data_IF_969551436892
#
_entry.id   IF_969551436892
#
_cell.length_a   1.000
_cell.length_b   1.000
_cell.length_c   1.000
_cell.angle_alpha   90.00
_cell.angle_beta   90.00
_cell.angle_gamma   90.00
#
_symmetry.space_group_name_H-M   'P 1'
#
loop_
_entity.id
_entity.type
_entity.pdbx_description
1 polymer ?
#
# COMPACT_ATOMS: atom_id res chain seq x y z
N UNK A 1 5.57 -10.29 -16.52
CA UNK A 1 4.78 -10.11 -15.54
C UNK A 1 3.66 -8.97 -16.26
N UNK A 2 2.38 -9.24 -15.77
CA UNK A 2 1.36 -7.96 -16.16
C UNK A 2 1.76 -6.88 -15.96
N UNK A 3 1.06 -6.06 -16.60
CA UNK A 3 0.44 -4.38 -16.16
C UNK A 3 -0.01 -4.37 -15.21
N UNK A 4 0.40 -3.42 -13.99
CA UNK A 4 -0.50 -3.02 -13.09
C UNK A 4 -1.58 -2.77 -13.69
N UNK A 5 -2.91 -3.12 -12.40
CA UNK A 5 -4.28 -2.36 -12.37
C UNK A 5 -4.49 -1.46 -11.32
N UNK A 6 -5.49 -0.88 -11.37
CA UNK A 6 -6.10 0.26 -10.23
C UNK A 6 -7.39 0.26 -10.28
N UNK A 7 -7.86 0.64 -8.41
CA UNK A 7 -9.20 0.57 -8.15
C UNK A 7 -9.18 2.00 -7.17
N UNK A 8 -10.14 2.76 -6.89
CA UNK A 8 -10.24 4.22 -6.57
C UNK A 8 -11.11 4.91 -6.90
N UNK A 9 -10.52 6.39 -5.87
CA UNK A 9 -11.50 7.67 -6.55
C UNK A 9 -10.12 8.46 -7.35
N UNK A 10 -9.99 9.10 -8.46
CA UNK A 10 -8.98 10.21 -9.22
C UNK A 10 -10.19 11.46 -9.22
N UNK A 11 -9.51 12.61 -9.36
CA UNK A 11 -10.12 14.19 -9.35
C UNK A 11 -10.74 13.88 -11.07
N UNK A 12 -10.44 13.23 -12.07
CA UNK A 12 -10.53 13.70 -13.51
C UNK A 12 -11.88 12.77 -13.35
N UNK A 13 -12.23 11.51 -12.35
CA UNK A 13 -13.57 10.77 -12.81
C UNK A 13 -14.79 11.18 -11.24
N UNK A 14 -15.77 10.81 -11.75
CA UNK A 14 -16.99 11.47 -11.39
C UNK A 14 -17.25 10.49 -10.02
N UNK A 15 -16.78 8.93 -10.05
CA UNK A 15 -16.83 7.90 -9.24
C UNK A 15 -16.11 7.52 -9.21
N UNK A 16 -16.16 5.57 -8.71
CA UNK A 16 -15.01 4.65 -8.99
C UNK A 16 -14.36 4.51 -10.55
N UNK A 17 -13.33 4.14 -10.54
CA UNK A 17 -12.34 3.88 -11.47
C UNK A 17 -11.60 2.31 -11.28
N UNK A 18 -11.74 1.62 -12.09
CA UNK A 18 -11.38 0.40 -12.23
C UNK A 18 -10.76 -0.05 -13.48
N UNK A 19 -9.75 -1.14 -12.97
CA UNK A 19 -8.79 -1.62 -14.56
C UNK A 19 -7.74 -2.76 -13.73
N UNK A 20 -7.85 -3.80 -14.61
CA UNK A 20 -6.84 -4.94 -14.45
C UNK A 20 -6.82 -5.50 -13.30
N UNK A 21 -7.86 -4.54 -12.01
CA UNK A 21 -7.93 -5.87 -10.99
C UNK A 21 -8.62 -6.57 -10.97
N UNK A 22 -8.83 -7.90 -10.48
CA UNK A 22 -9.52 -8.71 -10.62
C UNK A 22 -11.19 -8.83 -9.52
N UNK A 23 -12.18 -9.06 -9.96
CA UNK A 23 -13.25 -8.94 -8.90
C UNK A 23 -13.13 -9.08 -7.60
N UNK A 24 -12.10 -10.90 -7.35
CA UNK A 24 -12.01 -11.07 -5.48
C UNK A 24 -10.78 -9.94 -5.32
N UNK A 25 -9.84 -9.52 -5.91
CA UNK A 25 -9.33 -8.57 -5.09
C UNK A 25 -10.16 -6.74 -5.02
N UNK A 26 -10.88 -6.84 -5.88
CA UNK A 26 -11.78 -5.22 -5.81
C UNK A 26 -12.67 -5.31 -4.58
N UNK A 27 -13.72 -6.19 -4.22
CA UNK A 27 -14.45 -6.93 -3.29
C UNK A 27 -13.58 -6.87 -1.68
N UNK A 28 -12.21 -7.70 -2.26
CA UNK A 28 -11.70 -7.03 -1.01
C UNK A 28 -10.65 -6.17 -0.40
N UNK A 29 -10.61 -5.05 -1.00
CA UNK A 29 -10.10 -3.88 -0.96
C UNK A 29 -11.34 -2.97 -0.63
N UNK A 30 -12.55 -2.96 -1.44
CA UNK A 30 -13.79 -2.38 -1.03
C UNK A 30 -14.59 -2.01 0.04
N UNK A 31 -14.77 -3.99 0.55
CA UNK A 31 -15.07 -3.65 1.69
C UNK A 31 -14.28 -3.62 3.02
N UNK A 32 -13.04 -3.50 2.82
CA UNK A 32 -12.20 -3.15 4.18
C UNK A 32 -11.85 -2.01 3.69
N UNK A 33 -11.82 -0.84 2.67
CA UNK A 33 -11.01 0.13 2.82
C UNK A 33 -12.99 1.17 2.92
N UNK A 34 -13.55 0.58 2.44
CA UNK A 34 -15.12 1.29 3.23
C UNK A 34 -15.58 1.57 4.27
N UNK A 35 -15.59 0.31 5.17
CA UNK A 35 -15.47 0.41 6.25
C UNK A 35 -14.24 1.04 7.45
N UNK A 36 -13.13 1.20 6.78
CA UNK A 36 -12.30 1.81 7.63
C UNK A 36 -11.57 3.05 7.17
N UNK A 37 -12.66 3.24 6.21
CA UNK A 37 -12.79 5.59 5.46
C UNK A 37 -13.75 5.61 6.30
N UNK A 38 -15.21 4.78 6.54
CA UNK A 38 -16.32 5.44 7.18
C UNK A 38 -16.05 5.67 9.09
N UNK A 39 -15.04 4.75 9.29
CA UNK A 39 -14.52 4.20 11.05
C UNK A 39 -14.26 5.41 11.45
N UNK A 40 -13.09 5.53 10.42
CA UNK A 40 -12.36 6.67 11.01
C UNK A 40 -12.73 8.12 11.08
N UNK A 41 -13.59 8.07 9.76
CA UNK A 41 -13.96 9.14 9.71
C UNK A 41 -15.22 9.73 10.88
N UNK A 42 -16.18 8.25 11.33
CA UNK A 42 -16.87 8.80 12.28
C UNK A 42 -15.79 8.88 13.57
N UNK A 43 -15.38 8.64 13.76
CA UNK A 43 -14.77 8.75 15.01
C UNK A 43 -13.55 10.37 15.22
N UNK A 44 -13.23 10.74 14.17
CA UNK A 44 -12.35 11.57 13.92
C UNK A 44 -12.63 13.08 13.56
N UNK A 45 -14.22 12.76 12.97
CA UNK A 45 -14.84 14.08 12.48
C UNK A 45 -13.92 15.04 11.39
N UNK A 46 -13.50 16.28 12.05
CA UNK A 46 -12.78 17.42 11.34
C UNK A 46 -11.91 17.23 11.27
N UNK A 47 -10.85 16.59 12.25
CA UNK A 47 -9.45 16.16 12.08
C UNK A 47 -9.31 14.94 11.24
N UNK A 48 -10.54 14.56 11.03
CA UNK A 48 -9.74 13.11 9.54
C UNK A 48 -10.07 13.69 8.54
N UNK A 49 -10.41 15.35 7.80
CA UNK A 49 -10.01 15.32 6.82
C UNK A 49 -8.52 15.92 6.71
N UNK A 50 -8.38 16.43 7.49
CA UNK A 50 -6.74 16.94 7.85
C UNK A 50 -6.09 15.93 8.12
N UNK A 51 -5.66 14.74 8.03
CA UNK A 51 -5.38 13.66 8.11
C UNK A 51 -5.25 13.03 6.80
N UNK A 52 -6.64 13.05 6.08
CA UNK A 52 -6.88 12.72 4.76
C UNK A 52 -5.75 13.04 4.03
N UNK A 53 -6.15 14.51 3.66
CA UNK A 53 -4.84 15.25 2.73
C UNK A 53 -3.60 15.13 3.53
N UNK A 54 -3.49 14.97 4.41
CA UNK A 54 -1.48 15.01 4.76
C UNK A 54 -1.23 13.38 4.56
N UNK A 55 -2.02 12.18 4.30
CA UNK A 55 -1.51 10.74 4.77
C UNK A 55 -0.58 10.78 3.58
N UNK A 56 0.16 9.78 3.77
CA UNK A 56 1.45 9.39 2.95
C UNK A 56 0.65 8.58 2.19
N UNK A 57 1.60 8.46 1.17
CA UNK A 57 1.87 7.08 0.12
C UNK A 57 2.09 5.72 0.77
N UNK A 58 1.27 4.99 0.68
CA UNK A 58 1.95 3.52 1.59
C UNK A 58 2.00 2.74 0.46
N UNK A 59 3.12 2.09 0.26
CA UNK A 59 3.69 1.09 -0.61
C UNK A 59 3.11 -0.14 0.32
N UNK A 60 2.89 -1.47 -0.21
CA UNK A 60 2.41 -2.85 0.28
C UNK A 60 2.95 -4.03 -0.57
N UNK A 61 3.01 -5.24 0.26
CA UNK A 61 2.88 -6.53 -0.33
C UNK A 61 1.71 -7.52 0.48
N UNK A 62 1.02 -8.00 -0.08
CA UNK A 62 0.02 -8.72 0.36
C UNK A 62 0.17 -10.39 0.39
N UNK A 63 0.15 -11.30 1.02
CA UNK A 63 0.36 -12.43 1.02
C UNK A 63 -0.67 -13.09 -0.15
N UNK A 64 -0.54 -14.71 -0.50
CA UNK A 64 -1.94 -15.04 -1.37
C UNK A 64 -3.14 -15.28 0.16
N UNK A 65 -4.15 -15.18 -0.45
CA UNK A 65 -5.41 -14.86 0.92
C UNK A 65 -6.23 -14.00 1.11
N UNK A 66 -5.02 -13.09 1.34
CA UNK A 66 -5.86 -11.42 1.79
C UNK A 66 -6.60 -10.51 0.57
N UNK A 67 -6.09 -10.96 -0.87
CA UNK A 67 -6.96 -10.01 -1.42
C UNK A 67 -7.52 -10.66 -2.89
N UNK A 68 -7.58 -12.20 -2.84
CA UNK A 68 -8.02 -13.41 -3.97
C UNK A 68 -6.68 -13.82 -3.72
N UNK A 69 -6.07 -14.98 -4.31
CA UNK A 69 -5.30 -16.17 -4.41
C UNK A 69 -3.96 -15.97 -4.76
N UNK A 70 -4.12 -14.46 -5.17
CA UNK A 70 -2.97 -13.93 -5.83
C UNK A 70 -1.92 -13.29 -4.42
N UNK A 71 -0.27 -13.03 -4.53
CA UNK A 71 0.42 -12.42 -4.17
C UNK A 71 0.04 -11.07 -4.65
N UNK A 72 0.29 -9.76 -3.98
CA UNK A 72 -0.02 -8.33 -4.13
C UNK A 72 1.20 -7.56 -4.01
N UNK A 73 1.57 -6.74 -4.93
CA UNK A 73 2.75 -5.55 -4.58
C UNK A 73 1.86 -4.21 -5.16
N UNK A 74 1.71 -2.83 -4.52
CA UNK A 74 0.98 -2.09 -4.91
C UNK A 74 1.38 -0.52 -3.79
N UNK A 75 1.19 0.39 -4.38
CA UNK A 75 0.59 1.70 -3.45
C UNK A 75 -0.77 1.59 -2.99
N UNK A 76 -0.94 2.74 -2.23
CA UNK A 76 -2.41 2.92 -1.31
C UNK A 76 -1.88 4.76 -0.96
N UNK A 77 -2.60 5.21 -1.68
CA UNK A 77 -2.53 6.70 -1.40
C UNK A 77 -4.04 7.45 -1.13
N UNK A 78 -4.41 8.66 -0.48
CA UNK A 78 -5.50 9.10 -0.26
C UNK A 78 -5.89 9.39 -1.81
N UNK A 79 -7.25 9.47 -2.13
CA UNK A 79 -7.97 9.70 -3.06
C UNK A 79 -9.65 10.75 -2.76
N UNK A 80 -9.63 11.43 -3.70
CA UNK A 80 -10.89 12.13 -4.08
C UNK A 80 -11.22 12.49 -5.68
N UNK A 81 -12.98 11.70 -5.85
CA UNK A 81 -13.75 11.82 -6.65
C UNK A 81 -13.51 13.68 -7.28
N UNK A 82 -14.27 13.87 -8.65
CA UNK A 82 -14.21 15.19 -8.75
C UNK A 82 -15.14 15.88 -7.69
N UNK A 83 -16.26 15.24 -6.99
CA UNK A 83 -17.37 16.01 -6.34
C UNK A 83 -16.51 16.04 -4.93
N UNK A 84 -15.34 15.74 -4.64
CA UNK A 84 -14.53 15.74 -3.14
C UNK A 84 -14.87 14.47 -2.07
N UNK A 85 -15.44 13.47 -2.87
CA UNK A 85 -16.46 12.00 -2.14
C UNK A 85 -14.65 11.46 -2.08
N UNK A 86 -14.23 11.13 -0.25
CA UNK A 86 -12.81 10.53 -0.57
C UNK A 86 -12.83 8.66 -0.66
N UNK A 87 -11.66 8.28 -1.10
CA UNK A 87 -11.76 6.38 -0.80
C UNK A 87 -9.90 6.58 -1.67
N UNK A 88 -9.52 5.52 -1.11
CA UNK A 88 -8.27 5.21 -1.30
C UNK A 88 -8.27 4.82 -2.94
N UNK A 89 -7.18 5.54 -3.72
CA UNK A 89 -6.70 5.39 -4.71
C UNK A 89 -5.56 3.72 -4.19
N UNK A 90 -5.63 2.65 -5.11
CA UNK A 90 -4.71 1.59 -4.74
C UNK A 90 -3.89 1.22 -6.62
N UNK A 91 -3.08 0.95 -7.17
CA UNK A 91 -2.42 0.82 -7.97
C UNK A 91 -1.94 -0.57 -7.72
N UNK A 92 -1.71 -1.18 -8.39
CA UNK A 92 -1.70 -3.12 -7.72
C UNK A 92 -1.27 -3.94 -9.02
N UNK A 93 -0.24 -4.98 -8.78
CA UNK A 93 0.27 -6.05 -9.40
C UNK A 93 0.41 -6.88 -8.64
N UNK A 94 -0.58 -8.16 -10.05
CA UNK A 94 -0.09 -9.72 -9.40
C UNK A 94 1.30 -10.17 -9.45
N UNK A 95 2.05 -10.32 -8.11
CA UNK A 95 3.29 -11.34 -7.99
C UNK A 95 3.57 -12.58 -8.53
N UNK A 96 4.31 -13.28 -9.33
CA UNK A 96 4.33 -14.33 -9.93
C UNK A 96 4.09 -15.18 -8.66
N UNK A 97 3.63 -16.35 -8.81
CA UNK A 97 4.05 -18.07 -8.02
C UNK A 97 5.37 -18.16 -7.81
N UNK A 98 5.52 -17.70 -6.41
CA UNK A 98 6.54 -18.30 -5.34
C UNK A 98 6.88 -17.42 -4.11
N UNK A 99 7.59 -17.49 -3.60
CA UNK A 99 7.96 -16.86 -1.98
C UNK A 99 9.22 -16.02 -2.01
N UNK A 100 9.80 -16.33 -3.39
CA UNK A 100 10.86 -14.66 -4.26
C UNK A 100 10.43 -14.21 -3.52
N UNK A 101 11.45 -13.01 -3.27
CA UNK A 101 11.73 -11.53 -3.07
C UNK A 101 11.05 -10.84 -4.04
N UNK A 102 10.21 -10.36 -4.40
CA UNK A 102 9.49 -9.93 -5.65
C UNK A 102 10.52 -9.03 -6.36
N UNK A 103 11.09 -8.69 -7.48
CA UNK A 103 11.34 -8.13 -7.91
C UNK A 103 10.96 -6.45 -7.79
N UNK A 104 9.78 -6.50 -7.29
CA UNK A 104 9.46 -5.05 -7.28
C UNK A 104 10.00 -4.40 -5.93
N UNK A 105 11.04 -5.46 -5.13
CA UNK A 105 12.05 -4.85 -4.19
C UNK A 105 13.40 -4.74 -4.49
N UNK A 106 13.55 -4.91 -5.58
CA UNK A 106 14.78 -4.67 -6.52
C UNK A 106 15.60 -3.12 -6.61
N UNK A 107 16.62 -2.74 -6.62
CA UNK A 107 17.06 -1.64 -6.74
C UNK A 107 16.17 -0.66 -5.55
N UNK A 108 16.26 -1.01 -4.69
CA UNK A 108 15.56 -0.07 -3.64
C UNK A 108 13.78 0.13 -3.28
N UNK A 109 13.34 -0.91 -4.32
CA UNK A 109 12.21 -0.74 -4.94
C UNK A 109 11.85 0.64 -5.40
N UNK A 110 12.73 0.67 -6.42
CA UNK A 110 11.94 1.79 -7.87
C UNK A 110 10.92 1.46 -8.10
N UNK A 111 10.41 0.62 -8.50
CA UNK A 111 9.19 0.35 -9.34
C UNK A 111 7.83 0.98 -8.30
N UNK A 112 7.93 0.79 -6.91
CA UNK A 112 7.01 1.18 -5.63
C UNK A 112 7.35 3.11 -6.25
N UNK A 113 8.31 3.84 -6.46
CA UNK A 113 8.76 4.85 -6.82
C UNK A 113 7.95 5.43 -7.91
N UNK A 114 8.04 4.78 -8.56
CA UNK A 114 7.19 4.97 -10.52
C UNK A 114 6.10 4.86 -10.23
N UNK A 115 5.79 3.59 -9.56
CA UNK A 115 3.75 3.74 -9.15
C UNK A 115 3.28 4.80 -8.35
N UNK A 116 4.08 5.37 -7.35
CA UNK A 116 3.83 6.13 -6.10
C UNK A 116 3.59 7.74 -7.19
N UNK A 117 4.79 8.19 -7.93
CA UNK A 117 5.00 9.43 -8.41
C UNK A 117 3.69 9.36 -9.41
N UNK A 118 3.41 8.26 -10.08
CA UNK A 118 2.17 8.48 -11.49
C UNK A 118 1.08 8.98 -10.70
N UNK A 119 0.76 7.35 -9.44
CA UNK A 119 -0.73 8.11 -8.85
C UNK A 119 -0.69 9.66 -7.95
N UNK A 120 0.43 9.44 -7.18
CA UNK A 120 0.24 10.89 -6.81
C UNK A 120 0.27 12.62 -7.47
N UNK A 121 0.69 11.84 -9.27
CA UNK A 121 0.61 13.20 -10.19
C UNK A 121 -1.12 13.25 -10.50
N UNK A 122 -1.35 12.07 -10.75
CA UNK A 122 -2.78 11.91 -11.06
C UNK A 122 -3.74 12.57 -9.31
N UNK A 123 -3.51 12.15 -8.65
CA UNK A 123 -4.36 12.86 -7.65
C UNK A 123 -3.96 14.54 -7.40
N UNK A 124 -2.89 14.88 -7.79
CA UNK A 124 -2.71 16.65 -8.01
C UNK A 124 -3.33 17.29 -8.95
N UNK A 125 -4.13 16.76 -10.51
CA UNK A 125 -4.12 16.98 -11.17
C UNK A 125 -5.78 16.46 -11.79
N UNK A 126 -6.76 17.56 -11.64
CA UNK A 126 -7.98 17.04 -12.13
C UNK A 126 -8.22 16.89 -13.58
N UNK A 127 -7.38 17.20 -14.28
CA UNK A 127 -7.43 17.30 -15.92
C UNK A 127 -7.00 15.47 -16.30
N UNK A 128 -6.15 15.02 -15.57
CA UNK A 128 -5.70 13.36 -15.54
C UNK A 128 -7.13 12.63 -15.41
N UNK A 129 -8.07 12.46 -16.35
CA UNK A 129 -8.74 11.34 -16.95
C UNK A 129 -8.36 9.59 -16.45
N UNK A 130 -9.49 8.90 -16.63
CA UNK A 130 -9.59 7.34 -16.29
C UNK A 130 -8.21 6.44 -17.54
N UNK A 131 -8.66 7.32 -18.54
CA UNK A 131 -7.89 6.95 -20.08
C UNK A 131 -6.38 7.53 -19.91
N UNK A 132 -6.08 8.46 -19.53
CA UNK A 132 -4.83 8.90 -19.24
C UNK A 132 -4.24 8.05 -18.18
N UNK A 133 -4.47 8.45 -16.84
CA UNK A 133 -4.38 7.32 -16.04
C UNK A 133 -3.97 6.01 -16.41
N UNK A 134 -4.86 5.36 -17.26
CA UNK A 134 -4.63 3.89 -17.79
C UNK A 134 -3.31 3.90 -18.46
N UNK A 135 -3.48 4.75 -19.82
CA UNK A 135 -2.19 4.54 -20.33
C UNK A 135 -0.60 4.97 -19.34
N UNK A 136 -0.48 5.91 -18.19
CA UNK A 136 0.50 5.84 -17.24
C UNK A 136 0.74 4.58 -17.08
N UNK A 137 -0.26 3.89 -16.11
CA UNK A 137 0.23 2.81 -15.03
C UNK A 137 0.30 1.55 -16.16
N UNK A 138 0.08 1.59 -17.55
CA UNK A 138 -0.01 0.07 -18.27
C UNK A 138 1.28 0.10 -18.60
N UNK A 139 2.37 1.35 -18.26
CA UNK A 139 3.72 0.99 -18.79
C UNK A 139 4.32 0.80 -17.29
N UNK A 140 3.98 0.89 -16.61
CA UNK A 140 4.54 0.60 -15.33
C UNK A 140 5.10 -0.87 -14.60
N UNK A 141 5.19 -1.73 -15.76
CA UNK A 141 4.66 -3.22 -15.17
C UNK A 141 6.30 -3.37 -14.44
N UNK A 142 6.29 -4.52 -13.45
CA UNK A 142 7.32 -4.86 -12.71
C UNK A 142 8.14 -5.55 -13.27
N UNK A 143 9.28 -5.12 -12.38
CA UNK A 143 10.66 -6.15 -13.13
C UNK A 143 10.54 -7.41 -12.84
N UNK A 144 11.32 -8.15 -13.47
CA UNK A 144 11.45 -9.42 -12.82
C UNK A 144 11.57 -10.27 -11.77
N UNK A 145 11.77 -11.33 -10.95
CA UNK A 145 12.53 -11.59 -9.92
C UNK A 145 13.79 -11.78 -10.10
N UNK A 146 14.39 -10.87 -8.97
CA UNK A 146 15.82 -10.50 -9.31
C UNK A 146 16.76 -12.19 -8.71
N UNK A 147 17.32 -12.50 -9.09
CA UNK A 147 18.24 -13.84 -8.08
C UNK A 147 18.28 -13.89 -6.57
N UNK A 148 18.59 -15.01 -6.04
CA UNK A 148 18.71 -15.10 -4.33
C UNK A 148 18.47 -13.71 -3.82
N UNK A 149 17.43 -13.40 -3.13
CA UNK A 149 17.29 -12.69 -1.95
C UNK A 149 18.78 -12.66 -0.68
N UNK A 150 19.40 -11.93 -0.55
CA UNK A 150 20.26 -11.66 0.61
C UNK A 150 19.28 -11.46 1.47
N UNK A 151 19.06 -12.22 2.58
CA UNK A 151 17.74 -12.29 3.74
C UNK A 151 19.05 -11.49 4.88
N UNK A 152 18.76 -10.05 5.19
CA UNK A 152 19.35 -9.46 6.71
C UNK A 152 18.76 -10.39 7.89
N UNK A 153 20.04 -10.82 8.46
CA UNK A 153 19.18 -11.40 9.54
C UNK A 153 18.02 -10.45 11.01
N UNK A 154 16.93 -11.14 11.20
CA UNK A 154 16.09 -10.67 11.70
C UNK A 154 16.39 -10.12 13.20
N UNK A 155 16.35 -8.69 13.49
CA UNK A 155 16.52 -8.62 15.41
C UNK A 155 16.28 -9.32 16.26
N UNK A 156 17.14 -9.42 16.93
CA UNK A 156 16.80 -10.42 18.21
C UNK A 156 15.50 -9.87 18.75
N UNK A 157 14.95 -11.07 19.41
CA UNK A 157 13.49 -11.23 19.88
C UNK A 157 12.18 -10.98 18.58
N UNK A 158 12.91 -11.07 17.42
CA UNK A 158 11.84 -11.11 16.30
C UNK A 158 11.12 -12.36 16.85
N UNK A 159 9.64 -12.36 17.14
CA UNK A 159 8.37 -13.20 16.99
C UNK A 159 7.31 -13.58 15.30
N UNK A 160 7.76 -14.28 14.35
CA UNK A 160 7.00 -14.49 13.05
C UNK A 160 5.85 -14.56 12.96
N UNK A 161 5.38 -14.94 14.23
CA UNK A 161 3.79 -15.34 14.71
C UNK A 161 2.83 -13.39 15.02
N UNK A 162 3.82 -12.66 15.52
CA UNK A 162 3.29 -11.29 15.94
C UNK A 162 2.72 -10.61 14.90
N UNK A 163 1.73 -9.43 15.10
CA UNK A 163 1.60 -8.83 13.89
C UNK A 163 1.08 -8.04 14.62
N UNK A 164 0.53 -6.66 13.83
CA UNK A 164 0.09 -5.22 14.22
C UNK A 164 1.09 -4.16 14.68
N UNK A 165 2.55 -4.75 14.70
CA UNK A 165 3.68 -3.87 14.98
C UNK A 165 4.53 -3.00 13.92
N UNK A 166 4.87 -2.25 14.67
CA UNK A 166 5.53 -1.31 13.59
C UNK A 166 7.07 -1.26 13.79
N UNK A 167 7.68 -1.18 12.45
CA UNK A 167 9.35 -1.22 12.53
C UNK A 167 9.94 0.07 11.93
N UNK A 168 11.04 0.67 12.89
CA UNK A 168 12.07 1.73 11.82
C UNK A 168 12.72 1.46 10.57
N UNK A 169 12.16 2.28 8.89
CA UNK A 169 12.88 1.90 8.28
C UNK A 169 14.29 3.09 8.27
N UNK A 170 15.67 2.22 8.15
CA UNK A 170 16.39 3.15 8.11
C UNK A 170 16.37 3.81 6.57
N UNK A 171 17.06 5.07 6.32
CA UNK A 171 16.97 5.40 5.12
C UNK A 171 17.66 5.00 3.72
N UNK A 172 18.58 4.10 4.06
CA UNK A 172 19.58 3.55 3.33
C UNK A 172 19.91 2.38 3.58
N UNK A 173 20.32 1.08 2.41
CA UNK A 173 20.55 0.08 2.63
C UNK A 173 20.46 -1.41 4.03
N UNK A 174 19.27 -1.12 3.84
CA UNK A 174 18.25 -2.03 4.32
C UNK A 174 17.15 -2.92 3.89
N UNK A 175 17.39 -3.86 3.04
CA UNK A 175 16.44 -4.19 2.43
C UNK A 175 15.27 -4.64 3.36
N UNK A 176 14.68 -4.45 4.51
CA UNK A 176 13.83 -4.97 5.19
C UNK A 176 12.57 -5.67 4.88
N UNK A 177 12.11 -4.75 3.79
CA UNK A 177 10.57 -5.49 3.34
C UNK A 177 11.38 -6.52 2.70
N UNK A 178 12.00 -6.96 2.14
CA UNK A 178 12.68 -8.68 1.24
C UNK A 178 12.50 -9.06 2.08
N UNK A 179 13.42 -9.18 3.36
CA UNK A 179 14.00 -9.85 4.48
C UNK A 179 12.78 -10.30 5.51
N UNK A 180 11.66 -9.22 5.67
CA UNK A 180 10.04 -9.67 6.15
C UNK A 180 9.01 -10.75 5.38
N UNK A 181 9.55 -10.40 4.23
CA UNK A 181 8.54 -11.00 2.76
C UNK A 181 8.70 -12.13 2.81
N UNK A 182 10.03 -12.42 2.58
CA UNK A 182 10.85 -14.40 2.62
C UNK A 182 10.57 -14.68 3.65
N UNK A 183 10.49 -14.15 4.70
CA UNK A 183 9.96 -15.22 6.45
C UNK A 183 8.69 -14.80 6.62
N UNK A 184 7.68 -14.02 6.18
CA UNK A 184 7.00 -14.28 6.64
C UNK A 184 5.61 -14.68 5.73
N UNK A 185 5.88 -14.21 4.20
CA UNK A 185 4.75 -14.50 3.16
C UNK A 185 4.23 -16.02 3.41
N UNK A 186 4.62 -17.26 3.37
CA UNK A 186 4.29 -18.26 3.86
C UNK A 186 3.50 -18.54 4.71
N UNK A 187 3.22 -17.68 6.23
CA UNK A 187 2.48 -17.97 7.03
C UNK A 187 1.45 -16.86 7.26
N UNK A 188 1.39 -15.97 5.80
CA UNK A 188 0.21 -15.16 5.40
C UNK A 188 1.27 -13.74 5.99
N UNK A 189 1.13 -12.62 5.73
CA UNK A 189 1.38 -11.04 5.98
C UNK A 189 0.69 -9.66 4.98
N UNK A 190 0.62 -8.91 5.58
CA UNK A 190 0.74 -7.84 5.19
C UNK A 190 1.82 -6.84 5.71
N UNK A 191 2.68 -6.50 4.61
CA UNK A 191 3.96 -5.79 4.63
C UNK A 191 3.27 -4.29 4.06
N UNK A 192 3.08 -3.18 4.86
CA UNK A 192 2.91 -1.67 4.85
C UNK A 192 3.85 -0.52 4.97
N UNK A 193 4.31 -0.14 3.91
CA UNK A 193 5.74 1.08 4.59
C UNK A 193 5.50 2.15 3.52
N UNK A 194 6.28 3.14 4.61
CA UNK A 194 6.51 4.53 3.47
C UNK A 194 7.78 5.10 4.38
N UNK A 195 8.30 5.01 2.90
CA UNK A 195 9.82 5.20 3.27
C UNK A 195 9.77 7.01 3.78
N UNK A 196 11.27 7.20 4.46
CA UNK A 196 11.39 8.15 5.09
C UNK A 196 12.21 9.02 4.09
N UNK A 197 11.54 10.54 4.52
CA UNK A 197 12.04 12.21 4.12
C UNK A 197 13.11 12.29 4.18
N UNK A 198 13.77 12.72 3.33
CA UNK A 198 15.29 13.45 3.49
C UNK A 198 15.91 13.32 4.75
N UNK A 199 16.49 12.08 5.25
CA UNK A 199 17.04 11.46 6.18
C UNK A 199 16.20 11.12 7.47
N UNK A 200 14.97 11.51 7.54
CA UNK A 200 13.86 10.89 8.32
C UNK A 200 14.22 9.03 7.89
N UNK A 201 13.88 8.47 9.28
CA UNK A 201 13.76 7.29 8.96
C UNK A 201 12.05 6.61 8.50
N UNK A 202 11.84 5.77 7.78
CA UNK A 202 10.72 5.61 7.35
C UNK A 202 10.09 4.46 7.63
N UNK A 203 8.70 4.21 7.91
CA UNK A 203 8.31 3.44 8.48
C UNK A 203 7.53 2.42 8.20
N UNK A 204 7.54 0.75 8.49
CA UNK A 204 7.15 -0.49 8.16
C UNK A 204 6.12 -1.10 9.38
N UNK A 205 4.77 -1.17 8.57
CA UNK A 205 4.23 -2.52 9.42
C UNK A 205 3.97 -3.23 9.15
N UNK A 206 3.62 -4.06 10.10
CA UNK A 206 3.59 -6.29 9.59
C UNK A 206 2.13 -6.54 10.50
N UNK A 207 1.31 -6.95 9.27
CA UNK A 207 -0.17 -6.53 9.32
C UNK A 207 -0.60 -8.53 8.82
N UNK A 208 -1.50 -9.09 9.67
CA UNK A 208 -2.51 -10.21 8.69
C UNK A 208 -3.00 -10.24 7.70
N UNK A 209 -3.87 -9.18 7.64
CA UNK A 209 -4.86 -8.48 5.88
C UNK A 209 -4.81 -7.10 6.00
N UNK A 210 -5.59 -6.62 5.37
CA UNK A 210 -5.94 -5.52 4.95
C UNK A 210 -6.47 -4.53 6.31
N UNK A 211 -6.15 -3.20 5.99
CA UNK A 211 -6.35 -2.58 7.39
C UNK A 211 -7.91 -2.58 7.66
N UNK A 212 -8.05 -2.19 9.18
CA UNK A 212 -9.38 -1.87 10.11
C UNK A 212 -9.28 -0.60 10.17
N UNK A 213 -10.40 -0.38 10.59
CA UNK A 213 -10.40 1.40 11.28
C UNK A 213 -9.33 1.67 12.16
N UNK A 214 -8.65 0.72 13.43
CA UNK A 214 -7.97 1.07 13.72
C UNK A 214 -6.30 1.39 13.04
N UNK A 215 -6.38 0.71 12.11
CA UNK A 215 -5.06 0.34 11.34
C UNK A 215 -4.78 1.49 10.54
N UNK A 216 -6.04 1.64 9.96
CA UNK A 216 -5.79 2.77 8.70
C UNK A 216 -5.75 4.22 9.49
N UNK A 217 -6.70 3.96 11.22
CA UNK A 217 -6.20 5.61 11.43
C UNK A 217 -4.55 5.92 11.58
N UNK A 218 -3.89 4.85 11.64
CA UNK A 218 -2.60 5.03 11.64
C UNK A 218 -1.70 4.85 10.88
N UNK A 219 -2.57 4.49 9.62
CA UNK A 219 -2.02 4.73 8.16
C UNK A 219 -1.96 6.38 7.89
N UNK A 220 -3.26 6.99 8.06
CA UNK A 220 -3.66 7.95 8.25
C UNK A 220 -2.35 9.15 8.83
N UNK A 221 -1.63 8.83 9.75
CA UNK A 221 -0.58 9.51 10.56
C UNK A 221 -1.62 10.08 11.44
N UNK A 222 -3.05 9.56 12.15
CA UNK A 222 -3.64 9.75 13.04
C UNK A 222 -3.01 8.73 14.55
N UNK A 223 -1.95 9.11 15.29
CA UNK A 223 -1.62 8.20 16.40
C UNK A 223 -2.98 8.32 17.76
N UNK A 224 -2.92 7.06 18.48
CA UNK A 224 -3.85 7.15 19.11
C UNK A 224 -3.79 8.37 20.10
N UNK A 225 -4.60 9.29 20.84
CA UNK A 225 -4.79 9.78 21.72
C UNK A 225 -4.30 9.15 23.21
N UNK A 226 -3.35 9.05 23.63
CA UNK A 226 -3.12 8.44 24.92
C UNK A 226 -3.64 9.03 26.10
N UNK A 227 -4.75 8.01 26.14
CA UNK A 227 -5.77 7.88 27.49
C UNK A 227 -7.45 7.10 26.87
N UNK A 228 -7.70 6.32 27.01
CA UNK A 228 -8.72 5.99 28.10
C UNK A 228 -8.21 4.72 28.72
N UNK A 229 -7.49 4.35 29.62
CA UNK A 229 -7.57 3.02 30.20
C UNK A 229 -8.77 2.76 30.94
#
# INVERSE_FOLDING_TARGET
MNAPGYFGKLPGAGDFVQRRLPPAFVDAWDRAFSHAVAGTRDRYGDAWQVAWRHAATWRFLLSPGIAGQAAWAGVMLPGCDRVGRCFPMVVAAALPAGIGAPGVLAEDGHWFELVAGVAEAAQRDPAVDAVQFDAAVAGLVPPDDPDEPTVPTPPPGFDPARRGYWLSLPGHGVRMPSALWHRLAAAGCALWWAPGRQGAAGSLRVDRGLPDTATFAQLLGILPQAGAA
#
